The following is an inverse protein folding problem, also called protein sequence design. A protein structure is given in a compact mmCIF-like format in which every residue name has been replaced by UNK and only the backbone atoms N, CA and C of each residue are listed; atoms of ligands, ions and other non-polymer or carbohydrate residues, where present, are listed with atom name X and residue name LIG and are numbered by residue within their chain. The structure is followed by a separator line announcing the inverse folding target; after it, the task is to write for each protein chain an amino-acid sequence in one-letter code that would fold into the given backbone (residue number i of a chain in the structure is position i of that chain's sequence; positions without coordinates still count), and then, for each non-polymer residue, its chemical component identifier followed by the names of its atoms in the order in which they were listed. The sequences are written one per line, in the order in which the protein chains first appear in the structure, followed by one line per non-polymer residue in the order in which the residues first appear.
data_IF_831585033875
#
_entry.id   IF_831585033875
#
_cell.length_a   1.000
_cell.length_b   1.000
_cell.length_c   1.000
_cell.angle_alpha   90.00
_cell.angle_beta   90.00
_cell.angle_gamma   90.00
#
_symmetry.space_group_name_H-M   'P 1'
#
loop_
_entity.id
_entity.type
_entity.pdbx_description
1 polymer ?
#
# COMPACT_ATOMS: atom_id res chain seq x y z
N UNK A 1 40.39 26.47 60.30
CA UNK A 1 39.59 27.29 59.11
C UNK A 1 38.28 26.31 58.63
N UNK A 2 37.47 26.98 58.45
CA UNK A 2 36.49 25.90 57.85
C UNK A 2 35.99 26.36 56.50
N UNK A 3 36.21 25.29 55.69
CA UNK A 3 35.60 26.18 54.36
C UNK A 3 34.38 25.41 54.38
N UNK A 4 33.15 26.20 53.77
CA UNK A 4 31.75 25.77 53.75
C UNK A 4 31.65 25.45 51.83
N UNK A 5 31.32 24.63 51.54
CA UNK A 5 31.03 24.12 49.96
C UNK A 5 29.50 24.13 50.09
N UNK A 6 28.82 25.25 48.86
CA UNK A 6 27.79 25.90 49.01
C UNK A 6 27.32 25.08 47.34
N UNK A 7 26.88 24.13 47.46
CA UNK A 7 26.56 23.30 46.19
C UNK A 7 25.17 24.20 45.42
N UNK A 8 25.00 24.69 43.92
CA UNK A 8 24.64 25.49 42.87
C UNK A 8 24.05 24.38 42.15
N UNK A 9 22.46 24.04 42.72
CA UNK A 9 21.86 22.67 41.96
C UNK A 9 21.56 23.55 40.79
N UNK A 10 21.81 23.96 39.13
CA UNK A 10 20.84 24.28 38.57
C UNK A 10 19.87 23.65 37.94
N UNK A 11 18.92 23.69 37.85
CA UNK A 11 17.78 22.89 37.22
C UNK A 11 17.71 23.16 35.91
N UNK A 12 18.35 22.37 35.25
CA UNK A 12 17.75 21.55 33.58
C UNK A 12 16.39 21.79 33.27
N UNK A 13 15.96 22.86 32.83
CA UNK A 13 14.56 22.71 32.34
C UNK A 13 14.39 21.90 31.06
N UNK A 14 13.99 20.95 31.50
CA UNK A 14 13.74 20.34 30.50
C UNK A 14 12.94 20.55 29.06
N UNK A 15 13.34 20.77 28.30
CA UNK A 15 13.36 21.09 26.61
C UNK A 15 12.62 19.38 26.06
N UNK A 16 11.44 19.57 26.45
CA UNK A 16 10.75 19.00 25.92
C UNK A 16 10.63 18.76 24.28
N UNK A 17 11.54 18.25 23.44
CA UNK A 17 11.17 18.55 22.46
C UNK A 17 10.15 17.55 21.58
N UNK A 18 9.16 18.02 21.49
CA UNK A 18 7.63 16.88 20.84
C UNK A 18 8.70 17.02 19.50
N UNK A 19 9.10 15.61 19.45
CA UNK A 19 9.03 15.61 18.11
C UNK A 19 8.14 15.47 16.83
N UNK A 20 8.46 16.67 15.34
CA UNK A 20 7.20 16.69 14.87
C UNK A 20 6.12 15.82 14.88
N UNK A 21 5.25 16.06 14.62
CA UNK A 21 4.05 15.04 14.69
C UNK A 21 4.25 14.83 13.16
N UNK A 22 4.40 13.74 12.68
CA UNK A 22 4.12 13.09 11.03
C UNK A 22 3.08 13.52 11.29
N UNK A 23 2.74 14.94 10.10
CA UNK A 23 1.48 15.04 9.81
C UNK A 23 0.92 13.80 9.06
N UNK A 24 0.07 13.48 9.21
CA UNK A 24 -0.88 12.65 8.78
C UNK A 24 -1.08 11.82 7.28
N UNK A 25 0.05 11.21 6.34
CA UNK A 25 0.09 11.58 5.37
C UNK A 25 -1.05 10.92 4.14
N UNK A 26 -2.12 10.85 5.05
CA UNK A 26 -3.21 10.17 4.26
C UNK A 26 -4.44 9.99 4.82
N UNK A 27 -5.76 10.42 4.54
CA UNK A 27 -7.01 10.68 5.21
C UNK A 27 -7.41 9.15 5.98
N UNK A 28 -7.58 8.76 6.67
CA UNK A 28 -7.58 6.87 6.95
C UNK A 28 -9.57 6.84 7.03
N UNK A 29 -10.29 5.84 6.41
CA UNK A 29 -11.46 5.74 6.35
C UNK A 29 -11.73 4.01 5.60
N UNK A 30 -12.35 4.76 4.20
CA UNK A 30 -12.87 3.00 3.17
C UNK A 30 -11.49 3.66 2.22
N UNK A 31 -10.55 3.26 2.20
CA UNK A 31 -9.43 3.48 1.14
C UNK A 31 -9.98 2.65 0.01
N UNK A 32 -9.51 2.61 -1.04
CA UNK A 32 -9.67 2.21 -2.42
C UNK A 32 -8.06 1.67 -2.89
N UNK A 33 -8.41 0.96 -4.22
CA UNK A 33 -7.28 0.40 -5.12
C UNK A 33 -7.97 0.30 -6.68
N UNK A 34 -7.25 0.82 -7.10
CA UNK A 34 -7.75 0.84 -8.62
C UNK A 34 -6.63 -0.52 -9.52
N UNK A 35 -6.98 -1.44 -10.15
CA UNK A 35 -6.26 -2.43 -10.49
C UNK A 35 -6.33 -2.65 -11.68
N UNK A 36 -5.44 -2.64 -12.66
CA UNK A 36 -5.41 -2.54 -14.08
C UNK A 36 -4.55 -3.95 -14.34
N UNK A 37 -4.81 -5.07 -14.81
CA UNK A 37 -4.36 -6.49 -15.04
C UNK A 37 -3.87 -6.62 -16.44
N UNK A 38 -2.89 -6.90 -17.20
CA UNK A 38 -2.55 -7.04 -18.24
C UNK A 38 -2.50 -8.47 -18.21
N UNK A 39 -2.88 -9.20 -19.59
CA UNK A 39 -2.66 -10.35 -19.54
C UNK A 39 -1.85 -11.00 -20.28
N UNK A 40 -1.10 -12.20 -19.85
CA UNK A 40 -0.11 -12.74 -20.68
C UNK A 40 -0.02 -12.74 -21.94
N UNK A 41 1.16 -12.72 -22.71
CA UNK A 41 1.12 -12.55 -24.27
C UNK A 41 -0.08 -12.04 -25.01
N UNK A 42 0.13 -10.61 -24.68
CA UNK A 42 -1.07 -9.85 -25.03
C UNK A 42 -1.07 -8.72 -25.56
N UNK A 43 -0.39 -7.65 -26.50
CA UNK A 43 -0.29 -6.48 -26.30
C UNK A 43 1.20 -6.21 -25.92
N UNK A 44 2.24 -6.98 -25.90
CA UNK A 44 3.52 -7.12 -25.42
C UNK A 44 3.73 -7.35 -24.09
N UNK A 45 3.03 -7.75 -23.06
CA UNK A 45 3.19 -7.73 -21.94
C UNK A 45 4.24 -8.95 -21.82
N UNK A 46 4.16 -10.36 -22.33
CA UNK A 46 5.43 -11.00 -22.15
C UNK A 46 4.60 -12.03 -21.46
N UNK A 47 5.26 -13.24 -20.76
CA UNK A 47 5.31 -14.08 -19.79
C UNK A 47 4.35 -14.51 -18.73
N UNK A 48 4.21 -13.02 -18.62
CA UNK A 48 4.14 -12.86 -16.90
C UNK A 48 3.26 -12.09 -16.98
N UNK A 49 1.79 -11.92 -16.06
CA UNK A 49 1.27 -11.06 -15.79
C UNK A 49 1.90 -9.65 -15.54
N UNK A 50 1.73 -8.62 -15.96
CA UNK A 50 1.75 -6.69 -15.55
C UNK A 50 0.85 -6.64 -14.53
N UNK A 51 0.57 -5.49 -13.80
CA UNK A 51 -0.25 -4.98 -12.79
C UNK A 51 0.04 -3.42 -12.95
N UNK A 52 -1.02 -2.44 -13.26
CA UNK A 52 -0.95 -1.13 -12.39
C UNK A 52 -1.86 -1.15 -11.64
N UNK A 53 -1.31 -0.45 -10.25
CA UNK A 53 -2.03 -0.34 -9.19
C UNK A 53 -1.71 1.48 -8.90
N UNK A 54 -3.09 1.35 -8.42
CA UNK A 54 -3.24 3.24 -7.37
C UNK A 54 -4.09 2.70 -6.35
N UNK A 55 -3.60 3.66 -5.19
CA UNK A 55 -3.92 3.31 -3.99
C UNK A 55 -4.51 4.78 -4.02
N UNK A 56 -6.04 4.59 -3.13
CA UNK A 56 -6.58 5.56 -3.21
C UNK A 56 -6.74 5.59 -1.39
N UNK A 57 -6.84 7.25 -0.71
CA UNK A 57 -7.05 7.25 0.52
C UNK A 57 -8.93 8.09 0.56
N UNK A 58 -9.22 7.48 1.83
CA UNK A 58 -10.91 7.86 1.94
C UNK A 58 -11.07 9.11 1.49
N UNK A 59 -10.50 10.36 0.69
CA UNK A 59 -10.88 11.31 0.21
C UNK A 59 -10.61 11.35 -1.34
N UNK A 60 -10.30 10.28 -1.86
CA UNK A 60 -10.07 9.88 -3.15
C UNK A 60 -8.70 10.43 -3.36
N UNK A 61 -7.95 10.74 -2.73
CA UNK A 61 -6.81 11.09 -2.84
C UNK A 61 -5.65 9.98 -3.23
N UNK A 62 -4.68 10.15 -3.99
CA UNK A 62 -3.54 9.18 -4.75
C UNK A 62 -2.35 9.44 -3.97
N UNK A 63 -2.44 8.36 -3.05
CA UNK A 63 -1.36 7.94 -2.22
C UNK A 63 0.14 6.70 -2.28
N UNK A 64 -0.57 6.48 -3.55
CA UNK A 64 0.50 5.30 -3.46
C UNK A 64 0.22 4.50 -4.90
N UNK A 65 1.20 3.78 -5.38
CA UNK A 65 0.86 2.54 -6.34
C UNK A 65 2.29 2.12 -7.19
N UNK A 66 2.15 1.09 -7.95
CA UNK A 66 3.22 0.48 -8.95
C UNK A 66 2.53 0.58 -10.57
N UNK A 67 3.32 0.46 -11.35
CA UNK A 67 2.88 0.89 -13.07
C UNK A 67 4.06 -0.50 -13.40
N UNK A 68 3.09 -1.08 -14.39
CA UNK A 68 3.32 -1.92 -15.09
C UNK A 68 4.24 -2.69 -14.80
N UNK A 69 4.38 -3.37 -13.42
CA UNK A 69 4.96 -4.38 -12.46
C UNK A 69 4.56 -5.67 -12.74
N UNK A 70 5.68 -6.56 -13.52
CA UNK A 70 5.20 -7.92 -13.80
C UNK A 70 5.68 -8.74 -12.52
N UNK A 71 4.61 -9.94 -12.64
CA UNK A 71 4.65 -10.86 -11.24
C UNK A 71 4.72 -12.05 -11.97
N UNK A 72 5.53 -12.97 -11.38
CA UNK A 72 6.01 -14.53 -12.06
C UNK A 72 4.43 -15.10 -11.28
N UNK A 73 4.00 -16.60 -11.90
CA UNK A 73 3.17 -17.45 -11.56
C UNK A 73 3.27 -17.40 -9.92
N UNK A 74 2.27 -17.54 -9.28
CA UNK A 74 2.25 -18.28 -7.59
C UNK A 74 3.48 -17.21 -6.48
N UNK A 75 3.52 -15.85 -7.27
CA UNK A 75 4.63 -15.04 -6.36
C UNK A 75 3.84 -13.87 -6.26
N UNK A 76 4.01 -13.10 -5.28
CA UNK A 76 4.04 -11.60 -4.56
C UNK A 76 4.53 -10.78 -4.70
N UNK A 77 4.11 -9.24 -5.30
CA UNK A 77 4.82 -8.12 -4.79
C UNK A 77 4.18 -7.37 -3.69
N UNK A 78 4.93 -5.95 -3.36
CA UNK A 78 4.61 -5.01 -2.43
C UNK A 78 4.61 -3.61 -3.31
N UNK A 79 3.28 -3.31 -3.11
CA UNK A 79 2.84 -1.74 -3.74
C UNK A 79 2.99 -0.89 -2.43
N UNK A 80 4.14 0.17 -2.46
CA UNK A 80 4.12 0.89 -1.49
C UNK A 80 3.47 2.20 -1.66
N UNK A 81 3.13 3.03 -0.58
CA UNK A 81 2.10 4.22 -0.43
C UNK A 81 2.31 4.86 0.62
N UNK A 82 1.73 6.05 1.14
CA UNK A 82 1.49 7.02 2.60
C UNK A 82 1.39 6.06 3.25
N UNK A 83 0.65 4.86 3.01
CA UNK A 83 -0.33 4.11 4.46
C UNK A 83 0.98 3.54 5.61
N UNK A 84 0.75 3.38 6.64
CA UNK A 84 1.52 2.63 7.52
C UNK A 84 1.93 0.92 7.22
N UNK A 85 1.43 0.48 6.38
CA UNK A 85 1.53 -1.01 5.91
C UNK A 85 1.65 -0.95 4.70
N UNK A 86 2.26 -2.04 4.03
CA UNK A 86 2.28 -2.58 2.65
C UNK A 86 1.59 -2.93 2.11
N UNK A 87 0.69 -3.02 1.08
CA UNK A 87 -0.41 -3.26 0.28
C UNK A 87 0.55 -4.88 -0.44
N UNK A 88 0.20 -6.07 -0.06
CA UNK A 88 0.60 -7.26 -1.14
C UNK A 88 -0.17 -7.58 -1.99
N UNK A 89 0.04 -7.81 -3.24
CA UNK A 89 -0.20 -8.72 -4.71
C UNK A 89 -0.35 -10.08 -4.61
N UNK A 90 -0.62 -10.49 -4.61
CA UNK A 90 -0.54 -12.57 -5.17
C UNK A 90 -0.83 -13.22 -6.33
N UNK A 91 -0.42 -12.92 -7.07
CA UNK A 91 -0.79 -13.80 -8.72
C UNK A 91 -1.04 -15.39 -8.91
N UNK A 92 -2.01 -15.53 -9.24
CA UNK A 92 -1.78 -16.89 -9.82
C UNK A 92 -1.26 -17.50 -11.44
N UNK A 93 -1.43 -18.72 -11.84
CA UNK A 93 -1.25 -18.79 -12.55
C UNK A 93 -1.85 -18.85 -14.40
N UNK A 94 -3.29 -18.45 -14.06
CA UNK A 94 -4.16 -18.45 -15.35
C UNK A 94 -5.09 -17.31 -15.21
N UNK A 95 -5.85 -17.10 -16.45
CA UNK A 95 -6.53 -15.76 -16.41
C UNK A 95 -7.88 -16.18 -14.85
N UNK A 96 -8.18 -16.95 -14.98
CA UNK A 96 -9.56 -17.47 -13.71
C UNK A 96 -9.01 -17.41 -12.49
N UNK A 97 -7.56 -17.72 -12.37
CA UNK A 97 -6.98 -17.16 -11.07
C UNK A 97 -7.52 -16.05 -10.46
N UNK A 98 -7.83 -16.44 -9.13
CA UNK A 98 -8.31 -14.89 -8.43
C UNK A 98 -6.80 -14.03 -8.38
N UNK A 99 -6.68 -13.01 -8.43
CA UNK A 99 -5.67 -12.31 -7.62
C UNK A 99 -5.90 -11.40 -6.35
N UNK A 100 -4.60 -11.92 -5.65
CA UNK A 100 -5.09 -12.01 -4.01
C UNK A 100 -4.57 -10.68 -3.37
N UNK A 101 -5.06 -9.94 -2.53
CA UNK A 101 -4.51 -8.62 -1.61
C UNK A 101 -4.50 -8.75 -0.54
N UNK A 102 -3.35 -8.59 0.12
CA UNK A 102 -3.32 -8.12 1.83
C UNK A 102 -3.02 -6.92 2.30
N UNK A 103 -3.13 -6.26 2.99
CA UNK A 103 -2.83 -4.68 3.65
C UNK A 103 -3.52 -5.29 5.31
N UNK A 104 -2.51 -4.96 6.53
CA UNK A 104 -2.58 -5.34 7.89
C UNK A 104 -3.47 -6.15 8.14
N UNK A 105 -2.60 -7.63 7.65
CA UNK A 105 -3.55 -8.73 7.54
C UNK A 105 -5.20 -9.23 7.32
N UNK A 106 -5.78 -8.08 7.31
CA UNK A 106 -6.97 -8.18 6.05
C UNK A 106 -6.50 -8.45 4.65
N UNK A 107 -6.95 -9.73 4.17
CA UNK A 107 -7.45 -10.08 2.82
C UNK A 107 -8.41 -10.43 2.21
N UNK A 108 -8.48 -10.18 1.17
CA UNK A 108 -9.82 -10.11 0.18
C UNK A 108 -8.68 -10.68 -1.25
N UNK A 109 -9.99 -10.17 -2.15
CA UNK A 109 -9.49 -10.98 -3.61
C UNK A 109 -10.17 -10.25 -4.90
N UNK A 110 -9.59 -10.33 -6.19
CA UNK A 110 -10.74 -10.09 -7.41
C UNK A 110 -12.01 -10.77 -7.53
N UNK A 111 -12.37 -12.13 -6.42
CA UNK A 111 -13.13 -12.68 -6.46
C UNK A 111 -14.79 -12.40 -5.15
N UNK A 112 -13.72 -11.77 -4.08
CA UNK A 112 -14.24 -11.45 -3.37
C UNK A 112 -14.02 -10.28 -2.69
N UNK A 113 -14.71 -8.97 -2.06
CA UNK A 113 -14.03 -7.66 -2.24
C UNK A 113 -13.62 -6.50 -3.34
N UNK A 114 -13.90 -6.78 -4.37
CA UNK A 114 -14.00 -6.15 -5.97
C UNK A 114 -14.87 -5.90 -6.28
N UNK A 115 -14.83 -5.30 -6.97
CA UNK A 115 -15.45 -5.05 -8.67
C UNK A 115 -14.91 -5.63 -9.33
N UNK A 116 -14.87 -6.55 -10.80
CA UNK A 116 -14.47 -7.21 -11.37
C UNK A 116 -14.63 -6.83 -13.23
N UNK A 117 -13.95 -5.99 -13.94
CA UNK A 117 -14.18 -6.05 -15.49
C UNK A 117 -13.60 -7.58 -16.16
N UNK A 118 -14.16 -7.38 -17.51
CA UNK A 118 -13.76 -8.55 -18.38
C UNK A 118 -12.49 -8.40 -18.99
N UNK A 119 -11.61 -9.09 -19.48
CA UNK A 119 -11.02 -8.89 -20.23
C UNK A 119 -11.12 -8.27 -21.87
N UNK A 120 -10.73 -6.65 -21.61
CA UNK A 120 -10.67 -5.69 -22.96
C UNK A 120 -9.60 -5.77 -23.83
N UNK A 121 -9.33 -5.76 -25.10
CA UNK A 121 -7.81 -5.74 -25.60
C UNK A 121 -7.08 -6.41 -24.47
N UNK A 122 -6.82 -7.19 -23.78
CA UNK A 122 -6.20 -8.21 -23.19
C UNK A 122 -6.17 -6.93 -21.62
N UNK A 123 -6.78 -6.64 -21.42
CA UNK A 123 -6.44 -6.09 -19.91
C UNK A 123 -7.61 -6.17 -19.02
N UNK A 124 -7.99 -6.14 -17.81
CA UNK A 124 -8.71 -6.37 -17.17
C UNK A 124 -8.50 -5.36 -15.11
N UNK A 125 -9.71 -4.51 -16.20
CA UNK A 125 -9.83 -3.57 -14.71
C UNK A 125 -10.42 -4.35 -13.16
N UNK A 126 -10.01 -3.93 -12.19
CA UNK A 126 -10.67 -4.05 -10.40
C UNK A 126 -10.61 -3.44 -9.87
N UNK A 127 -11.41 -2.74 -9.16
CA UNK A 127 -12.15 -1.91 -7.87
C UNK A 127 -11.77 -2.38 -6.47
N UNK A 128 -10.94 -2.36 -5.70
CA UNK A 128 -11.64 -3.05 -4.56
C UNK A 128 -11.77 -2.04 -3.04
N UNK A 129 -12.24 -2.27 -2.31
CA UNK A 129 -12.13 -1.04 -1.04
C UNK A 129 -11.46 -2.05 0.28
N UNK A 130 -10.64 -1.33 1.03
CA UNK A 130 -9.96 -1.79 2.41
C UNK A 130 -10.49 -0.71 3.17
N UNK A 131 -10.13 -1.12 4.51
CA UNK A 131 -10.37 -0.06 5.45
C UNK A 131 -8.66 0.17 5.75
N UNK A 132 -8.20 1.38 5.96
CA UNK A 132 -7.15 2.19 6.22
C UNK A 132 -7.61 3.51 7.08
#
# INVERSE_FOLDING_TARGET
MQFSITFITAAIAGLSTAAPTLEERYVPGACGIHVTQYQKNQGGVGSEYKFTVTIKDAVDDIIGGIRDQAIADFQSTTVFSELPHSLVITVGSVDDDPVRFAYAGHIFSSSTGCSIGGYENGNREMDCGFTC
#
